data_IF_330561791859
#
_entry.id   IF_330561791859
#
_cell.length_a   1.000
_cell.length_b   1.000
_cell.length_c   1.000
_cell.angle_alpha   90.00
_cell.angle_beta   90.00
_cell.angle_gamma   90.00
#
_symmetry.space_group_name_H-M   'P 1'
#
loop_
_entity.id
_entity.type
_entity.pdbx_description
1 polymer ?
#
# COMPACT_ATOMS: atom_id res chain seq x y z
N UNK A 1 11.43 -9.22 -6.70
CA UNK A 1 10.86 -10.43 -5.64
C UNK A 1 11.09 -10.94 -4.48
N UNK A 2 11.22 -9.69 -3.62
CA UNK A 2 12.16 -10.08 -2.05
C UNK A 2 10.83 -9.98 -1.30
N UNK A 3 9.42 -9.59 -1.35
CA UNK A 3 8.56 -9.26 -0.62
C UNK A 3 7.99 -10.67 0.13
N UNK A 4 8.09 -10.71 1.22
CA UNK A 4 7.02 -12.16 2.04
C UNK A 4 5.61 -12.03 2.11
N UNK A 5 5.42 -10.65 1.78
CA UNK A 5 3.73 -10.55 2.00
C UNK A 5 3.16 -10.54 3.72
N UNK A 6 3.92 -10.39 4.69
CA UNK A 6 4.02 -10.59 5.94
C UNK A 6 2.97 -9.48 6.86
N UNK A 7 3.00 -8.28 6.13
CA UNK A 7 2.04 -7.35 6.21
C UNK A 7 3.31 -5.90 7.48
N UNK A 8 3.80 -6.22 7.43
CA UNK A 8 4.57 -5.04 8.57
C UNK A 8 4.85 -3.88 7.66
N UNK A 9 5.07 -4.14 6.48
CA UNK A 9 5.13 -2.47 5.85
C UNK A 9 4.08 -1.35 6.13
N UNK A 10 2.52 -2.32 6.42
CA UNK A 10 1.12 -1.69 6.76
C UNK A 10 1.22 -1.18 8.00
N UNK A 11 1.86 -1.80 9.26
CA UNK A 11 1.27 -1.55 10.50
C UNK A 11 2.64 -0.80 11.01
N UNK A 12 4.26 -0.61 10.04
CA UNK A 12 5.12 0.06 10.75
C UNK A 12 4.48 1.79 9.53
N UNK A 13 3.56 1.76 8.79
CA UNK A 13 3.66 3.21 8.14
C UNK A 13 2.41 3.79 8.72
N UNK A 14 3.24 5.26 9.82
CA UNK A 14 2.46 6.23 10.58
C UNK A 14 1.22 6.85 9.86
N UNK A 15 1.04 6.60 8.57
CA UNK A 15 0.20 7.54 7.69
C UNK A 15 -1.02 7.01 6.57
N UNK A 16 -0.28 5.74 6.78
CA UNK A 16 -1.27 4.56 6.26
C UNK A 16 -1.06 4.70 4.30
N UNK A 17 0.20 5.28 4.22
CA UNK A 17 0.29 5.30 2.61
C UNK A 17 0.53 4.26 1.63
N UNK A 18 0.37 3.14 2.33
CA UNK A 18 0.72 1.55 2.04
C UNK A 18 0.15 0.34 2.51
N UNK A 19 -0.93 -0.57 1.75
CA UNK A 19 -1.90 -0.84 2.49
C UNK A 19 -1.52 -2.56 1.35
N UNK A 20 -2.09 -3.61 2.33
CA UNK A 20 -2.35 -4.67 1.62
C UNK A 20 -3.68 -5.09 1.13
N UNK A 21 -4.23 -4.91 -0.47
CA UNK A 21 -5.33 -5.09 -1.22
C UNK A 21 -5.16 -6.78 -1.22
N UNK A 22 -6.50 -7.46 -1.67
CA UNK A 22 -6.97 -8.80 -1.15
C UNK A 22 -6.47 -9.67 -2.89
N UNK A 23 -5.62 -8.87 -3.57
CA UNK A 23 -4.90 -9.38 -4.74
C UNK A 23 -3.85 -10.58 -4.87
N UNK A 24 -4.80 -11.56 -4.82
CA UNK A 24 -3.77 -13.04 -4.63
C UNK A 24 -3.16 -13.60 -6.20
N UNK A 25 -3.88 -13.33 -6.88
CA UNK A 25 -3.64 -13.89 -8.66
C UNK A 25 -2.72 -13.39 -9.61
N UNK A 26 -1.52 -13.49 -8.81
CA UNK A 26 0.10 -12.28 -9.30
C UNK A 26 0.93 -13.36 -10.33
N UNK A 27 0.52 -14.45 -10.22
CA UNK A 27 1.61 -15.49 -10.86
C UNK A 27 1.79 -14.58 -12.21
N UNK A 28 3.34 -15.21 -12.84
CA UNK A 28 3.91 -14.71 -13.92
C UNK A 28 5.09 -15.85 -14.07
N UNK A 29 5.15 -15.90 -15.65
CA UNK A 29 6.17 -16.95 -15.88
C UNK A 29 7.60 -15.45 -15.95
N UNK A 30 7.50 -14.34 -16.03
CA UNK A 30 8.46 -13.33 -15.72
C UNK A 30 8.70 -12.88 -14.73
N UNK A 31 9.73 -12.63 -14.11
CA UNK A 31 10.25 -12.31 -12.88
C UNK A 31 10.07 -10.83 -12.85
N UNK A 32 10.58 -10.23 -13.88
CA UNK A 32 11.09 -8.82 -13.74
C UNK A 32 9.26 -8.19 -13.73
N UNK A 33 8.10 -8.65 -13.81
CA UNK A 33 6.71 -8.20 -13.63
C UNK A 33 6.31 -8.29 -12.03
N UNK A 34 7.31 -9.16 -11.49
CA UNK A 34 7.27 -9.10 -9.87
C UNK A 34 8.04 -8.11 -9.15
N UNK A 35 8.46 -7.04 -10.04
CA UNK A 35 9.34 -5.67 -9.57
C UNK A 35 8.14 -4.48 -9.54
N UNK A 36 7.60 -4.42 -8.20
CA UNK A 36 6.77 -2.90 -8.81
C UNK A 36 7.74 -2.02 -8.40
N UNK A 37 7.57 -1.25 -9.35
CA UNK A 37 8.11 0.62 -8.78
C UNK A 37 7.03 1.89 -8.20
N UNK A 38 7.37 2.70 -7.91
CA UNK A 38 6.69 3.58 -7.32
C UNK A 38 5.22 4.23 -8.20
N UNK A 39 5.33 3.99 -9.45
CA UNK A 39 4.51 4.84 -10.42
C UNK A 39 2.84 3.44 -10.40
N UNK A 40 3.31 2.28 -10.18
CA UNK A 40 2.39 1.31 -10.48
C UNK A 40 1.60 0.99 -9.33
N UNK A 41 2.20 1.58 -7.80
CA UNK A 41 1.63 1.58 -6.71
C UNK A 41 1.18 2.93 -6.12
N UNK A 42 1.01 3.90 -7.14
CA UNK A 42 0.46 5.15 -6.68
C UNK A 42 -1.02 5.36 -7.12
N UNK A 43 -1.89 5.33 -6.21
CA UNK A 43 -3.89 5.50 -6.31
C UNK A 43 -3.49 6.94 -7.44
N UNK A 44 -4.78 7.27 -7.90
CA UNK A 44 -4.95 8.27 -8.78
C UNK A 44 -5.83 8.88 -7.41
N UNK A 45 -5.02 10.52 -7.56
CA UNK A 45 -5.57 11.78 -6.65
C UNK A 45 -7.26 11.74 -7.19
N UNK A 46 -7.69 11.65 -5.69
CA UNK A 46 -9.75 12.29 -5.94
C UNK A 46 -9.50 13.47 -6.36
N UNK A 47 -10.57 14.03 -6.92
CA UNK A 47 -10.75 15.53 -7.36
C UNK A 47 -11.24 15.91 -6.12
N UNK A 48 -10.49 17.18 -5.54
CA UNK A 48 -10.66 17.93 -4.37
C UNK A 48 -9.94 17.51 -3.50
N UNK A 49 -8.86 16.75 -3.42
CA UNK A 49 -8.32 16.03 -2.37
C UNK A 49 -7.16 17.40 -2.46
N UNK A 50 -6.98 17.98 -1.22
CA UNK A 50 -6.06 19.00 -1.03
C UNK A 50 -4.59 18.62 -1.21
N UNK A 51 -3.69 19.82 -1.51
CA UNK A 51 -1.97 18.96 -1.01
C UNK A 51 -1.51 19.37 -0.19
N UNK A 52 -1.34 18.05 1.00
CA UNK A 52 -0.60 17.88 2.01
C UNK A 52 -1.86 17.59 3.42
N UNK A 53 -2.32 16.38 3.41
CA UNK A 53 -2.94 16.14 4.63
C UNK A 53 -1.61 15.64 5.22
N UNK A 54 -1.18 16.00 6.34
CA UNK A 54 -0.11 15.55 7.54
C UNK A 54 -1.29 14.71 8.43
N UNK A 55 -1.59 13.10 8.18
CA UNK A 55 -2.38 12.44 8.76
C UNK A 55 -1.29 12.40 10.35
N UNK A 56 -2.60 12.56 11.08
CA UNK A 56 -2.28 12.57 12.75
C UNK A 56 -1.97 11.41 12.60
N UNK A 57 -0.30 10.98 13.40
CA UNK A 57 0.00 9.69 13.64
C UNK A 57 -0.64 9.16 14.87
N UNK A 58 -2.15 9.39 15.09
CA UNK A 58 -2.69 8.58 16.64
C UNK A 58 -4.32 8.60 15.93
N UNK A 59 -4.56 7.85 15.37
CA UNK A 59 -6.45 7.10 15.04
C UNK A 59 -6.45 6.23 13.82
N UNK A 60 -6.27 4.99 14.74
CA UNK A 60 -6.77 3.82 14.25
C UNK A 60 -7.47 3.27 15.55
N UNK A 61 -8.98 3.24 14.91
CA UNK A 61 -10.03 2.46 15.73
C UNK A 61 -9.86 1.00 14.99
N UNK A 62 -8.66 0.01 15.48
CA UNK A 62 -8.28 -1.19 14.86
C UNK A 62 -9.96 -1.72 14.35
N UNK A 63 -10.35 -1.89 13.49
CA UNK A 63 -11.77 -2.84 12.99
C UNK A 63 -11.51 -3.18 11.70
N UNK A 64 -11.82 -4.84 11.72
CA UNK A 64 -11.81 -5.77 10.55
C UNK A 64 -10.57 -6.40 9.80
N UNK A 65 -10.61 -7.71 10.45
CA UNK A 65 -9.44 -8.85 9.95
C UNK A 65 -9.24 -8.63 8.48
#
# INVERSE_FOLDING_TARGET
NRCIFCGYCVEACPTDAITHGHKFEVASFDTSTLIYRKEQLLAARPPGAGAGVRVAADAAPAAAH
#
